data_IF_878886550038
#
_entry.id   IF_878886550038
#
_cell.length_a   1.000
_cell.length_b   1.000
_cell.length_c   1.000
_cell.angle_alpha   90.00
_cell.angle_beta   90.00
_cell.angle_gamma   90.00
#
_symmetry.space_group_name_H-M   'P 1'
#
loop_
_entity.id
_entity.type
_entity.pdbx_description
1 polymer ?
#
# COMPACT_ATOMS: atom_id res chain seq x y z
N UNK A 1 49.68 27.49 0.98
CA UNK A 1 49.54 26.03 1.84
C UNK A 1 47.78 25.82 1.63
N UNK A 2 47.47 24.91 0.99
CA UNK A 2 45.76 24.39 1.09
C UNK A 2 45.27 23.76 1.89
N UNK A 3 44.28 24.61 2.54
CA UNK A 3 43.63 24.18 4.05
C UNK A 3 42.38 23.13 3.57
N UNK A 4 42.08 21.90 3.25
CA UNK A 4 40.90 21.12 3.27
C UNK A 4 40.06 21.64 4.59
N UNK A 5 38.21 21.74 4.73
CA UNK A 5 37.79 21.65 5.88
C UNK A 5 37.28 20.56 5.94
N UNK A 6 37.22 20.34 7.03
CA UNK A 6 36.78 18.74 7.43
C UNK A 6 34.86 18.63 7.70
N UNK A 7 35.00 17.48 6.69
CA UNK A 7 33.63 16.55 7.03
C UNK A 7 32.46 17.36 8.28
N UNK A 8 31.42 18.15 8.12
CA UNK A 8 30.92 18.63 9.57
C UNK A 8 30.26 17.51 9.69
N UNK A 9 30.14 16.66 10.82
CA UNK A 9 29.04 15.66 11.38
C UNK A 9 27.38 16.44 11.38
N UNK A 10 26.62 15.86 10.65
CA UNK A 10 25.08 16.10 11.02
C UNK A 10 24.52 15.10 11.61
N UNK A 11 24.67 15.43 12.91
CA UNK A 11 23.53 15.13 14.18
C UNK A 11 22.30 14.82 13.51
N UNK A 12 21.87 13.78 12.89
CA UNK A 12 20.37 13.39 12.51
C UNK A 12 19.88 12.96 13.63
N UNK A 13 19.29 14.56 14.93
CA UNK A 13 18.43 14.30 16.09
C UNK A 13 16.93 13.35 15.67
N UNK A 14 17.12 12.18 15.03
CA UNK A 14 16.35 11.07 14.72
C UNK A 14 15.26 10.75 16.47
N UNK A 15 14.53 12.00 16.60
CA UNK A 15 13.78 12.01 18.17
C UNK A 15 12.72 10.75 18.02
N UNK A 16 13.21 9.41 17.73
CA UNK A 16 12.26 8.40 18.26
C UNK A 16 12.24 8.28 19.41
N UNK A 17 11.35 8.00 20.35
CA UNK A 17 11.10 7.64 21.50
C UNK A 17 11.89 6.64 22.17
N UNK A 18 12.90 6.82 22.20
CA UNK A 18 14.00 5.63 22.52
C UNK A 18 13.95 4.97 23.81
N UNK A 19 13.09 5.74 24.81
CA UNK A 19 12.02 4.71 25.86
C UNK A 19 11.07 3.60 25.20
N UNK A 20 10.36 3.84 24.49
CA UNK A 20 9.58 3.03 23.98
C UNK A 20 10.77 1.60 22.65
N UNK A 21 12.06 2.30 21.77
CA UNK A 21 12.40 1.10 21.71
C UNK A 21 13.53 0.47 23.04
N UNK A 22 13.53 0.71 23.82
CA UNK A 22 14.28 0.73 24.96
C UNK A 22 13.97 -0.83 25.69
N UNK A 23 12.47 -0.03 25.70
CA UNK A 23 11.57 -1.01 26.32
C UNK A 23 10.87 -2.20 25.70
N UNK A 24 11.06 -1.76 24.42
CA UNK A 24 10.63 -3.33 23.14
C UNK A 24 12.00 -3.89 22.83
N UNK A 25 13.47 -3.35 23.07
CA UNK A 25 14.36 -4.07 23.23
C UNK A 25 14.75 -4.96 24.77
N UNK A 26 13.88 -4.89 25.83
CA UNK A 26 14.13 -5.86 26.54
C UNK A 26 12.98 -6.81 26.32
N UNK A 27 11.65 -6.90 25.41
CA UNK A 27 10.91 -7.60 24.92
C UNK A 27 11.52 -8.56 23.69
N UNK A 28 12.29 -8.43 23.39
CA UNK A 28 13.09 -9.05 22.48
C UNK A 28 14.10 -10.00 23.03
N UNK A 29 14.46 -10.33 24.06
CA UNK A 29 15.60 -11.32 24.91
C UNK A 29 15.35 -12.58 24.68
N UNK A 30 14.08 -13.05 23.70
CA UNK A 30 14.15 -14.52 23.50
C UNK A 30 13.39 -14.95 21.29
N UNK A 31 13.07 -13.92 21.32
CA UNK A 31 12.70 -13.84 19.62
C UNK A 31 13.71 -14.41 18.60
N UNK A 32 13.65 -16.25 18.07
CA UNK A 32 14.53 -16.42 16.99
C UNK A 32 14.00 -15.05 15.79
N UNK A 33 15.14 -14.81 15.17
CA UNK A 33 14.82 -14.12 13.92
C UNK A 33 13.82 -14.81 12.85
N UNK A 34 13.13 -14.02 12.47
CA UNK A 34 12.20 -14.42 11.79
C UNK A 34 12.48 -14.20 10.14
N UNK A 35 11.70 -14.12 8.84
CA UNK A 35 11.79 -14.26 8.16
C UNK A 35 11.04 -12.83 7.03
N UNK A 36 11.91 -11.91 6.93
CA UNK A 36 10.77 -10.27 6.61
C UNK A 36 9.72 -10.84 5.87
N UNK A 37 8.12 -10.55 5.83
CA UNK A 37 7.52 -10.62 4.45
C UNK A 37 7.81 -10.06 3.04
N UNK A 38 8.03 -10.67 2.15
CA UNK A 38 7.51 -10.11 1.31
C UNK A 38 7.51 -8.88 0.72
N UNK A 39 8.17 -8.07 0.13
CA UNK A 39 7.86 -6.52 -0.04
C UNK A 39 7.17 -5.95 -1.35
N UNK A 40 5.98 -6.03 -1.74
CA UNK A 40 5.51 -5.85 -3.20
C UNK A 40 5.50 -4.61 -3.56
N UNK A 41 5.52 -3.76 -4.63
CA UNK A 41 5.66 -2.62 -4.95
C UNK A 41 4.29 -1.94 -4.84
N UNK A 42 2.96 -2.30 -4.81
CA UNK A 42 1.78 -1.79 -4.09
C UNK A 42 1.30 -2.61 -3.13
N UNK A 43 0.77 -1.76 -2.09
CA UNK A 43 0.65 -3.27 -0.85
C UNK A 43 -0.42 -1.82 -0.28
N UNK A 44 -1.53 -2.98 -0.31
CA UNK A 44 -2.50 -2.07 0.89
C UNK A 44 -2.38 -3.00 2.52
N UNK A 45 -2.32 -2.32 3.52
CA UNK A 45 -2.41 -2.44 5.06
C UNK A 45 -3.05 -2.28 5.58
N UNK A 46 -4.30 -2.59 6.54
CA UNK A 46 -5.47 -2.79 7.07
C UNK A 46 -5.15 -3.02 8.78
N UNK A 47 -5.92 -1.72 9.60
CA UNK A 47 -5.63 -2.31 10.80
C UNK A 47 -6.01 -3.20 11.69
N UNK A 48 -6.12 -4.72 10.96
CA UNK A 48 -6.39 -5.84 11.33
C UNK A 48 -5.17 -6.87 11.97
N UNK A 49 -5.77 -8.03 12.68
CA UNK A 49 -5.03 -8.78 12.43
C UNK A 49 -4.87 -9.78 11.14
N UNK A 50 -4.22 -10.02 11.24
CA UNK A 50 -3.55 -11.04 9.29
C UNK A 50 -5.05 -11.94 9.11
N UNK A 51 -5.84 -12.81 10.25
CA UNK A 51 -6.73 -13.56 9.97
C UNK A 51 -8.37 -12.91 10.02
N UNK A 52 -8.45 -11.54 10.04
CA UNK A 52 -9.41 -11.35 10.08
C UNK A 52 -9.80 -11.38 8.88
N UNK A 53 -11.48 -11.73 8.54
CA UNK A 53 -12.94 -11.30 7.78
C UNK A 53 -12.69 -9.83 7.16
N UNK A 54 -11.93 -9.91 6.16
CA UNK A 54 -12.31 -8.80 4.62
C UNK A 54 -12.83 -9.28 3.44
N UNK A 55 -13.46 -8.56 3.21
CA UNK A 55 -14.26 -8.96 2.11
C UNK A 55 -13.23 -8.05 1.19
N UNK A 56 -13.20 -8.49 -0.06
CA UNK A 56 -12.29 -7.83 -1.05
C UNK A 56 -13.46 -7.97 -2.56
N UNK A 57 -13.64 -6.88 -3.23
CA UNK A 57 -14.68 -6.52 -4.33
C UNK A 57 -14.18 -6.09 -5.20
N UNK A 58 -13.71 -6.42 -6.85
CA UNK A 58 -12.84 -5.90 -7.41
C UNK A 58 -14.16 -5.51 -9.03
N UNK A 59 -14.47 -3.83 -8.79
CA UNK A 59 -15.15 -3.69 -9.56
C UNK A 59 -14.53 -2.99 -11.02
N UNK A 60 -14.98 -2.51 -12.42
CA UNK A 60 -14.45 -2.12 -13.46
C UNK A 60 -13.10 -0.83 -12.92
N UNK A 61 -13.56 -0.20 -12.41
CA UNK A 61 -12.86 0.91 -11.71
C UNK A 61 -12.66 0.93 -10.45
N UNK A 62 -12.13 0.03 -9.05
CA UNK A 62 -11.66 -0.13 -8.49
C UNK A 62 -11.55 -1.51 -7.41
N UNK A 63 -11.06 -1.84 -6.60
CA UNK A 63 -10.77 -2.87 -5.71
C UNK A 63 -11.06 -1.86 -4.24
N UNK A 64 -12.68 -2.57 -3.45
CA UNK A 64 -13.24 -2.26 -2.06
C UNK A 64 -12.64 -3.62 -1.22
N UNK A 65 -12.29 -2.79 -0.25
CA UNK A 65 -12.25 -4.03 1.14
C UNK A 65 -12.84 -2.95 1.70
N UNK A 66 -13.66 -4.21 2.67
CA UNK A 66 -14.66 -4.50 3.88
C UNK A 66 -14.42 -5.12 5.04
N UNK A 67 -14.72 -4.60 5.73
CA UNK A 67 -14.74 -5.11 7.24
C UNK A 67 -15.43 -5.09 8.55
N UNK A 68 -15.87 -5.69 8.88
CA UNK A 68 -16.69 -5.47 10.63
C UNK A 68 -15.79 -5.11 11.54
N UNK A 69 -15.99 -3.87 11.84
CA UNK A 69 -14.84 -3.63 13.31
C UNK A 69 -15.45 -2.17 14.29
N UNK A 70 -15.60 -3.00 14.99
CA UNK A 70 -16.37 -1.57 16.25
C UNK A 70 -15.02 -0.89 16.84
N UNK A 71 -13.98 -0.90 16.41
CA UNK A 71 -12.46 -0.43 17.42
C UNK A 71 -12.02 0.46 16.46
N UNK A 72 -12.73 1.36 15.91
CA UNK A 72 -12.61 2.54 15.36
C UNK A 72 -13.30 3.46 15.96
N UNK A 73 -12.78 4.94 16.53
CA UNK A 73 -13.42 5.99 16.20
C UNK A 73 -13.95 7.08 16.05
N UNK A 74 -14.45 7.55 15.17
CA UNK A 74 -14.59 8.79 14.53
C UNK A 74 -14.30 8.95 12.70
N UNK A 75 -13.03 9.98 12.26
CA UNK A 75 -13.16 9.53 10.85
C UNK A 75 -11.78 9.04 10.52
N UNK A 76 -11.48 8.83 9.45
CA UNK A 76 -10.57 7.41 8.92
C UNK A 76 -10.48 8.24 7.68
N UNK A 77 -9.01 7.88 7.26
CA UNK A 77 -8.69 8.16 5.77
C UNK A 77 -7.44 7.11 5.39
N UNK A 78 -7.14 6.53 4.19
CA UNK A 78 -6.18 6.35 3.47
C UNK A 78 -5.31 7.22 3.21
N UNK A 79 -3.67 6.50 3.47
CA UNK A 79 -2.63 7.37 3.21
C UNK A 79 -1.93 6.04 2.16
N UNK A 80 -1.30 6.93 1.18
CA UNK A 80 -0.31 6.24 0.38
C UNK A 80 1.09 6.56 0.79
N UNK A 81 1.49 5.74 1.64
CA UNK A 81 3.40 6.12 2.22
C UNK A 81 4.25 5.08 1.16
N UNK A 82 5.90 6.00 0.69
CA UNK A 82 6.36 5.68 -0.04
C UNK A 82 7.57 4.91 1.05
N UNK A 83 7.50 3.66 1.45
CA UNK A 83 8.22 2.77 2.60
C UNK A 83 9.78 1.96 2.08
N UNK A 84 10.21 2.24 0.53
CA UNK A 84 11.33 2.58 0.27
C UNK A 84 11.21 2.45 -1.20
N UNK A 85 11.87 2.89 -1.59
CA UNK A 85 12.34 3.81 -2.90
C UNK A 85 11.34 2.71 -4.16
N UNK A 86 10.32 3.31 -5.07
CA UNK A 86 9.21 2.51 -5.77
C UNK A 86 8.47 1.13 -5.22
N UNK A 87 8.01 1.55 -3.86
CA UNK A 87 7.28 0.51 -2.87
C UNK A 87 6.49 1.17 -2.15
N UNK A 88 5.11 1.22 -2.52
CA UNK A 88 3.97 2.14 -1.94
C UNK A 88 3.07 1.18 -1.02
N UNK A 89 3.09 2.03 0.02
CA UNK A 89 1.91 1.14 0.87
C UNK A 89 0.75 1.85 1.46
N UNK A 90 -0.57 1.19 1.01
CA UNK A 90 -1.47 2.33 1.58
C UNK A 90 -1.90 1.45 3.04
N UNK A 91 -2.11 2.67 4.22
CA UNK A 91 -2.23 2.24 5.46
C UNK A 91 -3.79 3.34 5.64
N UNK A 92 -4.49 2.87 6.68
CA UNK A 92 -5.64 3.35 7.22
C UNK A 92 -5.17 4.15 8.43
N UNK A 93 -5.59 5.63 8.49
CA UNK A 93 -5.16 6.88 9.70
C UNK A 93 -6.90 7.03 10.39
N UNK A 94 -6.71 7.73 11.39
CA UNK A 94 -8.36 7.85 11.76
C UNK A 94 -7.76 8.31 13.65
N UNK A 95 -8.86 9.50 13.64
CA UNK A 95 -9.00 9.02 15.36
C UNK A 95 -9.55 7.84 16.14
N UNK A 96 -8.61 6.86 16.93
CA UNK A 96 -9.16 5.94 17.52
C UNK A 96 -8.75 5.01 16.54
N UNK A 97 -8.10 4.67 15.70
CA UNK A 97 -7.77 3.62 14.52
C UNK A 97 -6.40 3.13 15.70
N UNK A 98 -6.35 1.83 16.05
CA UNK A 98 -5.66 1.19 17.52
C UNK A 98 -4.51 1.21 16.29
N UNK A 99 -3.17 1.97 16.67
CA UNK A 99 -1.79 1.89 16.04
C UNK A 99 -1.28 0.74 16.37
N UNK A 100 -1.57 -0.68 15.45
CA UNK A 100 -0.99 -1.61 15.75
C UNK A 100 0.80 -2.07 15.59
N UNK A 101 1.19 -0.55 14.26
CA UNK A 101 2.53 -0.46 14.04
C UNK A 101 3.07 -1.04 15.17
N UNK A 102 3.07 -0.58 16.78
CA UNK A 102 4.01 -0.35 17.93
C UNK A 102 4.13 -1.64 18.80
N UNK A 103 3.61 -2.59 17.82
CA UNK A 103 3.37 -3.81 18.63
C UNK A 103 4.57 -5.15 18.25
N UNK A 104 4.37 -6.15 18.92
CA UNK A 104 5.53 -6.91 18.98
C UNK A 104 5.88 -7.64 17.66
N UNK A 105 5.09 -7.93 16.20
CA UNK A 105 5.41 -7.87 15.15
C UNK A 105 4.71 -7.38 14.18
N UNK A 106 4.50 -6.45 13.46
CA UNK A 106 3.97 -5.24 12.42
C UNK A 106 3.62 -6.34 11.56
N UNK A 107 4.52 -7.68 11.46
CA UNK A 107 3.83 -8.55 10.38
C UNK A 107 2.55 -8.87 10.79
N UNK A 108 2.17 -9.55 11.24
CA UNK A 108 0.56 -9.98 11.65
C UNK A 108 -0.66 -9.06 11.03
N UNK A 109 -0.36 -7.90 10.49
CA UNK A 109 -1.37 -7.50 10.01
C UNK A 109 -1.98 -7.93 8.76
N UNK A 110 -3.08 -7.59 8.69
CA UNK A 110 -3.83 -7.93 7.14
C UNK A 110 -3.13 -6.75 6.19
N UNK A 111 -3.03 -7.62 5.08
CA UNK A 111 -2.35 -7.25 3.77
C UNK A 111 -2.90 -8.07 2.90
N UNK A 112 -3.10 -6.87 1.69
CA UNK A 112 -2.84 -7.25 0.58
C UNK A 112 -2.46 -7.12 -0.87
N UNK A 113 -1.69 -7.68 -1.65
CA UNK A 113 -0.66 -7.03 -2.76
C UNK A 113 -1.77 -6.74 -3.95
N UNK A 114 -2.00 -5.07 -3.91
CA UNK A 114 -2.63 -4.48 -5.05
C UNK A 114 -1.55 -4.76 -6.25
N UNK A 115 -2.40 -4.79 -7.32
CA UNK A 115 -2.11 -5.34 -8.59
C UNK A 115 -1.42 -3.94 -9.71
N UNK A 116 -0.74 -4.13 -10.53
CA UNK A 116 0.18 -3.09 -11.55
C UNK A 116 -0.65 -1.45 -11.33
N UNK A 117 -2.18 -2.03 -11.90
CA UNK A 117 -2.82 -0.88 -12.47
C UNK A 117 -3.84 0.31 -10.90
N UNK A 118 -3.25 -0.42 -10.23
CA UNK A 118 -4.22 0.23 -8.77
C UNK A 118 -3.55 2.05 -8.83
N UNK A 119 -4.47 2.80 -8.68
CA UNK A 119 -3.56 3.79 -7.64
C UNK A 119 -3.80 3.94 -6.34
N UNK A 120 -3.09 3.81 -5.62
CA UNK A 120 -2.40 4.10 -4.13
C UNK A 120 -2.76 5.29 -3.62
N UNK A 121 -2.34 6.55 -4.46
CA UNK A 121 -2.22 7.79 -3.79
C UNK A 121 -3.60 8.24 -4.03
N UNK A 122 -4.71 7.85 -4.49
CA UNK A 122 -5.80 8.16 -4.50
C UNK A 122 -7.22 7.01 -4.02
N UNK A 123 -6.43 6.34 -3.10
CA UNK A 123 -7.10 5.14 -2.12
C UNK A 123 -7.87 6.34 -0.92
N UNK A 124 -9.09 5.71 -0.41
CA UNK A 124 -10.09 6.35 0.25
C UNK A 124 -10.25 5.50 1.63
N UNK A 125 -10.36 6.00 2.68
CA UNK A 125 -11.18 5.11 3.61
C UNK A 125 -12.17 5.54 4.23
N UNK A 126 -13.59 5.44 4.44
CA UNK A 126 -14.76 5.81 5.23
C UNK A 126 -15.13 4.05 6.50
N UNK A 127 -15.53 4.75 7.31
CA UNK A 127 -16.48 4.39 8.83
C UNK A 127 -17.81 4.24 8.72
N UNK A 128 -18.32 3.32 8.50
CA UNK A 128 -20.32 4.08 9.01
C UNK A 128 -20.44 2.39 9.09
N UNK A 129 -21.79 2.82 9.77
CA UNK A 129 -21.93 1.41 10.70
C UNK A 129 -21.21 0.17 11.41
N UNK A 130 -20.00 -0.05 11.83
CA UNK A 130 -19.83 -0.93 12.28
C UNK A 130 -19.01 -1.29 11.44
N UNK A 131 -18.70 -0.70 9.87
CA UNK A 131 -18.17 -1.31 8.94
C UNK A 131 -16.90 -0.17 8.24
N UNK A 132 -15.54 -0.87 8.80
CA UNK A 132 -14.07 -0.09 7.96
C UNK A 132 -14.63 -0.43 5.99
N UNK A 133 -14.43 0.34 5.48
CA UNK A 133 -14.45 0.42 3.62
C UNK A 133 -13.17 1.19 3.08
N UNK A 134 -12.40 0.52 2.21
CA UNK A 134 -11.38 0.92 1.62
C UNK A 134 -11.19 0.85 0.61
N UNK A 135 -11.38 1.85 -0.27
CA UNK A 135 -11.44 2.11 -1.54
C UNK A 135 -9.72 2.31 -2.58
N UNK A 136 -9.75 1.10 -3.07
CA UNK A 136 -8.48 1.66 -4.23
C UNK A 136 -8.65 1.86 -5.56
N UNK A 137 -8.73 2.70 -6.14
CA UNK A 137 -8.98 3.12 -7.26
C UNK A 137 -8.24 2.25 -8.23
N UNK A 138 -8.39 1.99 -9.82
CA UNK A 138 -7.98 1.80 -10.74
C UNK A 138 -7.21 2.64 -11.39
N UNK A 139 -6.27 2.54 -12.45
CA UNK A 139 -5.23 3.62 -13.12
C UNK A 139 -6.28 3.54 -14.49
N UNK A 140 -6.11 4.05 -15.46
CA UNK A 140 -7.02 4.59 -16.96
C UNK A 140 -6.09 2.90 -17.48
N UNK A 141 -6.26 2.05 -17.71
CA UNK A 141 -5.69 0.86 -18.98
C UNK A 141 -5.36 2.14 -19.78
N UNK A 142 -4.15 2.21 -19.80
CA UNK A 142 -3.27 2.43 -21.38
C UNK A 142 -3.97 1.33 -22.12
N UNK A 143 -5.05 1.53 -23.21
CA UNK A 143 -5.06 0.80 -23.89
C UNK A 143 -3.82 0.38 -24.92
N UNK A 144 -3.43 -0.93 -25.02
CA UNK A 144 -2.49 -1.23 -25.49
C UNK A 144 -2.33 -1.07 -26.77
N UNK A 145 -2.73 0.09 -27.60
CA UNK A 145 -2.79 0.52 -29.06
C UNK A 145 -1.12 0.49 -29.69
N UNK A 146 -1.20 -0.80 -29.17
CA UNK A 146 0.02 -1.51 -29.97
C UNK A 146 -0.13 -0.88 -31.52
N UNK A 147 0.21 -0.37 -32.12
CA UNK A 147 0.59 0.07 -33.58
C UNK A 147 1.36 -1.14 -34.04
N UNK A 148 0.49 -2.23 -34.39
CA UNK A 148 0.94 -2.96 -35.15
C UNK A 148 1.50 -1.77 -36.75
N UNK A 149 3.15 -1.49 -36.50
CA UNK A 149 3.79 -1.14 -37.52
C UNK A 149 4.25 -2.36 -38.58
N UNK A 150 3.22 -2.94 -39.37
CA UNK A 150 2.74 -3.90 -40.64
C UNK A 150 3.43 -3.35 -41.44
N UNK A 151 4.48 -3.27 -41.88
CA UNK A 151 5.35 -2.71 -43.41
C UNK A 151 5.27 -4.11 -44.36
N UNK A 152 4.01 -4.43 -44.82
CA UNK A 152 3.46 -5.32 -45.91
C UNK A 152 3.21 -4.51 -47.00
N UNK A 153 3.54 -4.18 -48.14
CA UNK A 153 3.00 -3.46 -49.56
C UNK A 153 1.89 -4.33 -49.78
N UNK A 154 0.87 -3.76 -50.74
CA UNK A 154 0.26 -3.77 -51.48
C UNK A 154 -0.15 -4.77 -52.36
N UNK A 155 -1.73 -4.84 -52.21
CA UNK A 155 -2.52 -5.20 -53.25
C UNK A 155 -3.32 -6.16 -52.41
N UNK A 156 -4.78 -5.50 -53.09
CA UNK A 156 -6.12 -6.63 -52.93
C UNK A 156 -7.34 -6.32 -52.09
N UNK A 157 -8.69 -5.50 -52.46
CA UNK A 157 -9.39 -5.01 -51.79
C UNK A 157 -10.49 -6.37 -51.80
N UNK A 158 -11.45 -6.35 -50.37
CA UNK A 158 -12.22 -7.36 -49.46
C UNK A 158 -13.09 -6.41 -48.49
N UNK A 159 -14.61 -6.15 -49.28
CA UNK A 159 -15.77 -5.75 -48.33
C UNK A 159 -15.77 -6.17 -47.24
N UNK A 160 -15.47 -5.61 -46.18
CA UNK A 160 -16.14 -5.85 -44.85
C UNK A 160 -17.78 -5.87 -44.89
N UNK A 161 -18.93 -6.58 -44.12
CA UNK A 161 -19.82 -6.62 -43.81
C UNK A 161 -20.23 -6.86 -42.67
N UNK A 162 -21.05 -6.04 -41.74
CA UNK A 162 -20.93 -6.18 -39.86
C UNK A 162 -22.58 -6.78 -40.08
N UNK A 163 -22.61 -7.71 -39.24
CA UNK A 163 -23.76 -8.40 -38.94
C UNK A 163 -24.55 -7.28 -37.99
N UNK A 164 -25.40 -6.91 -37.40
CA UNK A 164 -25.82 -6.41 -36.20
C UNK A 164 -26.59 -7.48 -35.69
#
# INVERSE_FOLDING_TARGET
MKVHPLPSQTNIALRYDLASLLAQANSCRGKKLRRLPHIFAKVLELPFHSDADVSVVETSDCLRFTAATDDITGEVWADAVEIYPGVTKVVVRGAGVVDLSGTDLELDLWRFRLPAIMLPELASATYDDGELVVTVPKGEAEVDGGTEEDDMGEIGGGRLVLVL
#
